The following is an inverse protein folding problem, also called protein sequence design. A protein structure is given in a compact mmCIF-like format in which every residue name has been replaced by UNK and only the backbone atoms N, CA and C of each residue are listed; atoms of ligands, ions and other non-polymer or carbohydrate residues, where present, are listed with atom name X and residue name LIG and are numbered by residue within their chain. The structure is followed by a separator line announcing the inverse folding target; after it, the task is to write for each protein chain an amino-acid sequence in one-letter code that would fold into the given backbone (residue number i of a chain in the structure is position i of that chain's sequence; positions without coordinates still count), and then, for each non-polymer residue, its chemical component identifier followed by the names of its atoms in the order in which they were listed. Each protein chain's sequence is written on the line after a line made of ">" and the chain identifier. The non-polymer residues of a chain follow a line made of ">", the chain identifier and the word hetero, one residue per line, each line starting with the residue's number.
data_IF_879925986136
#
_entry.id   IF_879925986136
#
_cell.length_a   1.000
_cell.length_b   1.000
_cell.length_c   1.000
_cell.angle_alpha   90.00
_cell.angle_beta   90.00
_cell.angle_gamma   90.00
#
_symmetry.space_group_name_H-M   'P 1'
#
loop_
_entity.id
_entity.type
_entity.pdbx_description
1 polymer ?
#
# COMPACT_ATOMS: atom_id res chain seq x y z
N UNK A 1 57.46 16.30 -60.38
CA UNK A 1 57.19 15.21 -59.49
C UNK A 1 57.78 15.31 -57.73
N UNK A 2 56.95 15.59 -57.74
CA UNK A 2 57.52 16.26 -55.70
C UNK A 2 56.53 15.58 -54.48
N UNK A 3 56.42 14.25 -54.24
CA UNK A 3 56.00 13.83 -53.26
C UNK A 3 56.19 14.24 -51.95
N UNK A 4 55.47 15.27 -51.31
CA UNK A 4 55.63 15.46 -50.02
C UNK A 4 54.45 15.85 -49.20
N UNK A 5 55.19 14.09 -48.78
CA UNK A 5 53.47 13.60 -47.12
C UNK A 5 54.40 14.32 -46.06
N UNK A 6 53.13 15.29 -46.09
CA UNK A 6 52.95 16.26 -44.49
C UNK A 6 52.11 15.45 -43.55
N UNK A 7 52.33 15.31 -42.59
CA UNK A 7 52.26 14.44 -41.19
C UNK A 7 50.59 14.98 -40.87
N UNK A 8 50.00 14.20 -40.37
CA UNK A 8 48.70 13.67 -39.65
C UNK A 8 48.43 15.26 -38.65
N UNK A 9 47.52 15.57 -38.77
CA UNK A 9 46.69 16.61 -38.12
C UNK A 9 45.22 15.70 -37.53
N UNK A 10 45.57 14.63 -36.71
CA UNK A 10 44.53 14.00 -36.08
C UNK A 10 43.80 15.15 -35.09
N UNK A 11 43.13 16.26 -35.33
CA UNK A 11 42.33 17.18 -34.52
C UNK A 11 41.23 16.73 -34.40
N UNK A 12 40.87 15.23 -34.13
CA UNK A 12 39.06 15.20 -33.96
C UNK A 12 38.39 15.20 -32.78
N UNK A 13 37.69 16.23 -32.68
CA UNK A 13 36.36 15.86 -31.68
C UNK A 13 36.96 15.78 -30.45
N UNK A 14 36.64 16.81 -29.48
CA UNK A 14 36.79 16.58 -28.21
C UNK A 14 35.88 17.87 -27.72
N UNK A 15 34.49 17.54 -28.08
CA UNK A 15 33.63 18.85 -28.28
C UNK A 15 32.12 17.62 -27.74
N UNK A 16 32.47 16.84 -26.86
CA UNK A 16 31.72 16.05 -26.07
C UNK A 16 31.67 15.84 -24.62
N UNK A 17 31.81 17.08 -24.22
CA UNK A 17 32.04 17.12 -22.84
C UNK A 17 30.73 17.96 -22.01
N UNK A 18 29.85 18.64 -22.44
CA UNK A 18 29.40 19.43 -21.89
C UNK A 18 27.43 18.95 -22.51
N UNK A 19 27.09 17.85 -22.02
CA UNK A 19 25.59 17.76 -22.05
C UNK A 19 24.46 17.20 -21.04
N UNK A 20 25.85 16.44 -20.05
CA UNK A 20 25.12 15.45 -19.16
C UNK A 20 24.60 16.16 -18.11
N UNK A 21 25.27 17.07 -17.15
CA UNK A 21 24.56 17.56 -15.86
C UNK A 21 23.15 18.43 -15.01
N UNK A 22 22.50 18.76 -16.18
CA UNK A 22 21.65 18.74 -15.87
C UNK A 22 19.85 17.85 -15.58
N UNK A 23 20.07 17.28 -16.03
CA UNK A 23 19.61 15.59 -16.23
C UNK A 23 19.17 14.56 -15.39
N UNK A 24 20.39 15.32 -14.24
CA UNK A 24 20.21 13.88 -12.90
C UNK A 24 19.23 14.24 -12.20
N UNK A 25 18.81 15.77 -11.48
CA UNK A 25 18.18 16.24 -10.40
C UNK A 25 16.64 15.65 -11.03
N UNK A 26 16.33 15.97 -12.19
CA UNK A 26 14.55 15.68 -12.35
C UNK A 26 14.00 14.22 -12.80
N UNK A 27 15.18 13.28 -13.07
CA UNK A 27 15.09 11.98 -13.22
C UNK A 27 15.13 11.58 -11.33
N UNK A 28 15.87 12.21 -10.43
CA UNK A 28 15.83 11.57 -9.18
C UNK A 28 14.59 12.01 -8.55
N UNK A 29 14.35 12.96 -8.72
CA UNK A 29 12.60 13.66 -8.05
C UNK A 29 11.74 12.24 -8.88
N UNK A 30 11.99 12.52 -9.70
CA UNK A 30 10.66 11.53 -10.40
C UNK A 30 10.41 9.77 -9.28
N UNK A 31 12.15 8.84 -9.78
CA UNK A 31 12.00 7.77 -9.25
C UNK A 31 11.58 7.98 -7.18
N UNK A 32 12.01 9.35 -6.17
CA UNK A 32 11.70 9.47 -5.43
C UNK A 32 10.28 9.35 -5.25
N UNK A 33 9.60 10.18 -5.99
CA UNK A 33 7.99 9.96 -6.25
C UNK A 33 7.30 8.85 -6.65
N UNK A 34 7.85 7.77 -7.43
CA UNK A 34 7.46 6.83 -7.96
C UNK A 34 7.61 5.44 -6.41
N UNK A 35 8.68 5.60 -5.71
CA UNK A 35 8.83 5.64 -4.54
C UNK A 35 8.17 5.54 -2.87
N UNK A 36 7.78 7.17 -3.02
CA UNK A 36 6.36 7.58 -2.48
C UNK A 36 5.85 6.73 -2.78
N UNK A 37 5.01 7.05 -3.70
CA UNK A 37 4.06 5.99 -4.52
C UNK A 37 3.59 4.55 -3.46
N UNK A 38 4.80 4.11 -4.30
CA UNK A 38 4.63 2.80 -4.16
C UNK A 38 4.79 2.60 -2.54
N UNK A 39 5.27 3.65 -1.96
CA UNK A 39 4.93 3.15 -0.11
C UNK A 39 3.62 3.54 0.16
N UNK A 40 2.83 4.30 -0.74
CA UNK A 40 1.58 4.46 -0.24
C UNK A 40 0.58 3.87 -0.41
N UNK A 41 0.63 2.85 -1.74
CA UNK A 41 0.20 1.26 -1.84
C UNK A 41 0.48 0.41 -0.93
N UNK A 42 1.38 0.19 -0.58
CA UNK A 42 2.14 -0.65 0.46
C UNK A 42 1.42 -0.92 2.01
N UNK A 43 0.80 0.60 1.83
CA UNK A 43 0.22 1.24 3.29
C UNK A 43 -1.27 0.86 3.06
N UNK A 44 -1.55 0.69 2.00
CA UNK A 44 -2.94 0.45 1.86
C UNK A 44 -3.20 -0.76 2.05
N UNK A 45 -2.43 -1.76 1.40
CA UNK A 45 -2.40 -3.19 1.53
C UNK A 45 -2.06 -3.95 3.19
N UNK A 46 -1.22 -2.97 3.99
CA UNK A 46 -0.92 -3.09 5.64
C UNK A 46 -2.29 -2.94 6.16
N UNK A 47 -3.04 -1.61 5.78
CA UNK A 47 -4.27 -1.36 6.86
C UNK A 47 -5.02 -2.24 6.15
N UNK A 48 -5.52 -2.62 4.70
CA UNK A 48 -6.35 -3.70 4.44
C UNK A 48 -5.73 -5.36 5.54
N UNK A 49 -5.07 -5.40 5.59
CA UNK A 49 -4.24 -6.71 6.73
C UNK A 49 -4.77 -6.43 7.77
N UNK A 50 -4.59 -5.51 8.54
CA UNK A 50 -4.69 -4.82 9.61
C UNK A 50 -6.44 -4.93 9.93
N UNK A 51 -7.29 -4.42 9.07
CA UNK A 51 -8.78 -4.70 9.21
C UNK A 51 -9.24 -6.31 9.41
N UNK A 52 -8.34 -6.78 8.17
CA UNK A 52 -8.99 -8.39 8.27
C UNK A 52 -8.38 -9.25 9.41
N UNK A 53 -7.39 -8.77 10.05
CA UNK A 53 -6.68 -9.20 11.41
C UNK A 53 -7.66 -8.82 12.56
N UNK A 54 -8.13 -7.47 12.61
CA UNK A 54 -9.17 -7.13 13.95
C UNK A 54 -10.07 -8.16 14.20
N UNK A 55 -10.95 -8.36 12.64
CA UNK A 55 -12.35 -9.03 12.41
C UNK A 55 -11.89 -10.32 12.56
N UNK A 56 -10.91 -11.06 12.53
CA UNK A 56 -10.70 -13.05 12.35
C UNK A 56 -10.64 -13.00 14.02
N UNK A 57 -9.99 -11.65 14.95
CA UNK A 57 -9.22 -12.05 16.30
C UNK A 57 -11.02 -12.05 17.12
N UNK A 58 -11.62 -10.93 16.18
CA UNK A 58 -12.97 -10.82 17.02
C UNK A 58 -14.05 -11.97 16.69
N UNK A 59 -14.08 -12.89 15.52
CA UNK A 59 -14.56 -13.17 14.94
C UNK A 59 -14.08 -14.72 15.84
N UNK A 60 -12.59 -15.06 16.40
CA UNK A 60 -12.71 -16.20 17.01
C UNK A 60 -13.37 -16.13 18.11
N UNK A 61 -12.67 -14.84 18.93
CA UNK A 61 -13.60 -14.95 20.10
C UNK A 61 -15.27 -15.11 19.85
N UNK A 62 -16.18 -14.64 19.27
CA UNK A 62 -17.56 -14.83 19.43
C UNK A 62 -17.64 -16.16 18.98
N UNK A 63 -17.02 -17.14 17.91
CA UNK A 63 -17.23 -18.06 17.86
C UNK A 63 -17.86 -19.17 19.27
N UNK A 64 -16.61 -18.53 20.12
CA UNK A 64 -16.36 -19.25 21.58
C UNK A 64 -17.30 -18.62 22.59
N UNK A 65 -17.98 -17.50 22.39
CA UNK A 65 -19.16 -17.13 23.41
C UNK A 65 -20.62 -16.74 22.69
N UNK A 66 -21.06 -17.56 21.56
CA UNK A 66 -22.00 -17.45 21.01
C UNK A 66 -22.65 -19.13 21.82
N UNK A 67 -23.92 -18.83 21.75
CA UNK A 67 -24.87 -19.73 22.44
C UNK A 67 -24.79 -21.26 21.60
N UNK A 68 -24.82 -22.07 22.53
CA UNK A 68 -25.16 -23.81 21.25
C UNK A 68 -26.51 -23.82 20.85
N UNK A 69 -27.22 -22.97 21.61
CA UNK A 69 -28.59 -23.33 20.88
C UNK A 69 -29.31 -22.20 19.81
N UNK A 70 -28.10 -21.04 19.23
CA UNK A 70 -28.45 -20.76 17.92
C UNK A 70 -28.04 -21.61 16.60
N UNK A 71 -29.14 -21.87 15.54
CA UNK A 71 -29.27 -22.22 14.22
C UNK A 71 -27.46 -22.20 13.55
N UNK A 72 -26.93 -23.08 13.33
CA UNK A 72 -25.63 -23.20 12.57
C UNK A 72 -25.40 -22.44 11.13
N UNK A 73 -26.64 -22.24 10.53
CA UNK A 73 -26.46 -21.42 9.71
C UNK A 73 -26.21 -19.71 10.02
N UNK A 74 -27.55 -19.17 11.15
CA UNK A 74 -27.45 -17.96 11.76
C UNK A 74 -26.14 -17.77 12.75
N UNK A 75 -25.29 -18.59 13.20
CA UNK A 75 -23.51 -18.81 13.90
C UNK A 75 -22.97 -17.95 12.75
N UNK A 76 -23.11 -18.27 11.30
CA UNK A 76 -22.07 -18.61 10.20
C UNK A 76 -22.22 -17.49 9.91
N UNK A 77 -23.63 -16.97 9.56
CA UNK A 77 -23.61 -15.29 9.32
C UNK A 77 -23.56 -14.50 10.06
N UNK A 78 -23.35 -14.72 11.09
CA UNK A 78 -22.78 -13.74 12.37
C UNK A 78 -21.67 -13.76 12.38
N UNK A 79 -20.76 -14.72 12.44
CA UNK A 79 -19.37 -14.91 12.40
C UNK A 79 -18.66 -14.16 11.29
N UNK A 80 -19.57 -13.91 10.23
CA UNK A 80 -19.46 -13.18 8.49
C UNK A 80 -19.35 -11.84 9.10
N UNK A 81 -20.01 -11.24 9.74
CA UNK A 81 -20.35 -9.95 10.05
C UNK A 81 -18.82 -9.15 10.67
N UNK A 82 -18.22 -8.20 9.56
CA UNK A 82 -17.27 -7.97 10.26
C UNK A 82 -17.53 -5.77 10.12
N UNK A 83 -18.57 -5.60 11.08
CA UNK A 83 -19.33 -4.62 11.49
C UNK A 83 -19.90 -4.55 12.54
N UNK A 84 -19.41 -3.98 13.74
CA UNK A 84 -19.99 -3.72 14.85
C UNK A 84 -21.20 -3.02 14.90
N UNK A 85 -21.90 -2.12 14.50
CA UNK A 85 -23.13 -1.37 14.40
C UNK A 85 -24.31 -2.68 14.02
N UNK A 86 -23.47 -3.62 13.09
CA UNK A 86 -24.94 -4.66 12.39
C UNK A 86 -24.56 -5.65 13.41
N UNK A 87 -23.76 -6.34 14.09
CA UNK A 87 -23.75 -7.27 15.05
C UNK A 87 -24.75 -6.79 16.62
N UNK A 88 -24.39 -5.71 16.31
CA UNK A 88 -25.47 -4.69 17.85
C UNK A 88 -26.80 -5.22 17.35
N UNK A 89 -27.53 -5.67 16.08
CA UNK A 89 -28.73 -5.25 15.68
C UNK A 89 -29.39 -7.27 16.02
N UNK A 90 -28.17 -8.35 15.99
CA UNK A 90 -28.69 -8.87 15.83
C UNK A 90 -29.33 -9.79 17.47
N UNK A 91 -30.27 -10.71 17.66
CA UNK A 91 -31.04 -10.95 18.53
C UNK A 91 -30.07 -11.62 19.46
N UNK A 92 -29.10 -12.44 19.17
CA UNK A 92 -28.01 -12.93 20.42
C UNK A 92 -26.82 -11.71 20.67
N UNK A 93 -27.00 -10.70 20.19
CA UNK A 93 -25.94 -9.72 20.89
C UNK A 93 -26.22 -9.55 22.23
N UNK A 94 -27.34 -9.63 22.32
CA UNK A 94 -28.07 -9.12 23.99
C UNK A 94 -27.78 -10.48 24.91
N UNK A 95 -27.48 -11.70 24.41
CA UNK A 95 -27.20 -12.66 24.98
C UNK A 95 -25.68 -12.59 25.00
N UNK A 96 -24.90 -12.06 25.19
CA UNK A 96 -23.20 -12.03 24.63
C UNK A 96 -22.76 -11.40 26.32
N UNK A 97 -22.06 -11.78 26.89
CA UNK A 97 -21.24 -11.58 28.23
C UNK A 97 -20.69 -9.90 27.97
N UNK A 98 -20.74 -9.12 28.93
CA UNK A 98 -20.72 -7.87 28.80
C UNK A 98 -19.00 -7.26 27.89
N UNK A 99 -17.82 -8.20 28.45
CA UNK A 99 -16.35 -8.27 27.63
C UNK A 99 -16.66 -8.37 26.47
N UNK A 100 -17.17 -9.60 26.02
CA UNK A 100 -17.36 -9.78 24.58
C UNK A 100 -18.15 -8.69 24.07
N UNK A 101 -19.31 -8.08 24.37
CA UNK A 101 -19.59 -7.02 23.91
C UNK A 101 -18.94 -5.62 23.89
N UNK A 102 -18.13 -5.66 25.18
CA UNK A 102 -16.91 -4.24 24.90
C UNK A 102 -16.14 -4.27 23.95
N UNK A 103 -15.26 -5.53 23.85
CA UNK A 103 -14.24 -6.35 22.80
C UNK A 103 -14.76 -5.79 20.99
N UNK A 104 -16.19 -5.82 20.96
CA UNK A 104 -17.01 -5.70 19.86
C UNK A 104 -17.34 -4.14 19.68
N UNK A 105 -17.59 -3.81 20.43
CA UNK A 105 -17.77 -1.95 20.11
C UNK A 105 -16.05 -1.58 20.32
N UNK A 106 -15.39 -1.99 21.16
CA UNK A 106 -13.36 -1.13 20.67
C UNK A 106 -13.66 -1.40 19.08
N UNK A 107 -13.84 -2.86 18.80
CA UNK A 107 -13.36 -3.27 17.38
C UNK A 107 -13.73 -2.55 16.70
N UNK A 108 -15.41 -2.01 16.69
CA UNK A 108 -15.77 -1.08 15.70
C UNK A 108 -15.26 0.33 15.55
N UNK A 109 -14.38 0.64 16.98
CA UNK A 109 -13.61 2.02 16.80
C UNK A 109 -12.70 2.14 16.16
N UNK A 110 -11.93 1.09 15.98
CA UNK A 110 -10.32 0.52 16.08
C UNK A 110 -11.03 0.88 14.15
N UNK A 111 -11.86 0.48 13.48
CA UNK A 111 -12.05 -0.16 12.16
C UNK A 111 -12.53 1.10 11.71
N UNK A 112 -13.19 1.92 12.18
CA UNK A 112 -13.66 3.18 11.98
C UNK A 112 -12.42 4.21 11.65
N UNK A 113 -11.05 3.88 12.87
CA UNK A 113 -10.11 4.53 12.60
C UNK A 113 -9.31 4.22 11.44
N UNK A 114 -9.30 2.84 11.55
CA UNK A 114 -8.61 2.29 10.19
C UNK A 114 -8.81 2.98 9.01
N UNK A 115 -10.77 2.63 9.08
CA UNK A 115 -11.33 3.44 7.30
C UNK A 115 -10.69 4.39 7.43
N UNK A 116 -10.32 5.24 8.32
CA UNK A 116 -10.33 6.82 8.10
C UNK A 116 -8.94 7.04 7.32
N UNK A 117 -8.14 6.32 8.14
CA UNK A 117 -6.38 6.05 7.92
C UNK A 117 -6.65 5.35 6.00
N UNK A 118 -7.19 4.74 5.72
CA UNK A 118 -7.48 4.25 4.26
C UNK A 118 -7.82 5.04 3.39
N UNK A 119 -8.84 6.17 3.72
CA UNK A 119 -9.24 7.14 2.92
C UNK A 119 -8.45 8.05 3.01
N UNK A 120 -7.65 8.51 3.94
CA UNK A 120 -6.73 9.61 3.71
C UNK A 120 -5.05 8.74 3.05
N UNK A 121 -5.01 7.68 3.41
CA UNK A 121 -4.06 6.65 2.28
C UNK A 121 -4.15 7.16 0.53
N UNK A 122 -5.51 6.79 0.34
CA UNK A 122 -6.22 6.76 -0.77
C UNK A 122 -6.32 7.94 -1.61
N UNK A 123 -6.65 8.86 -0.97
CA UNK A 123 -6.59 10.46 -1.11
C UNK A 123 -5.47 11.09 -1.90
N UNK A 124 -3.96 10.12 -0.66
CA UNK A 124 -2.43 10.52 -1.23
C UNK A 124 -1.88 9.95 -2.78
N UNK A 125 -2.59 8.11 -2.38
CA UNK A 125 -2.06 7.51 -4.17
C UNK A 125 -2.74 8.68 -4.96
N UNK A 126 -4.17 9.06 -4.92
CA UNK A 126 -5.00 9.47 -6.12
C UNK A 126 -3.96 10.63 -6.65
N UNK A 127 -3.33 11.56 -5.49
CA UNK A 127 -2.86 12.58 -6.03
C UNK A 127 -1.88 12.59 -6.69
N UNK A 128 -1.39 11.34 -6.29
CA UNK A 128 0.59 11.03 -6.19
C UNK A 128 0.45 10.31 -7.96
N UNK A 129 -0.71 9.74 -8.00
CA UNK A 129 -1.27 8.89 -9.23
C UNK A 129 -1.14 10.68 -10.45
N UNK A 130 -2.29 11.30 -10.44
CA UNK A 130 -2.25 11.97 -11.04
C UNK A 130 -1.17 13.19 -11.38
N UNK A 131 -0.32 13.36 -10.42
CA UNK A 131 1.05 13.84 -10.46
C UNK A 131 1.69 12.96 -11.38
N UNK A 132 1.88 12.13 -10.99
CA UNK A 132 2.96 10.89 -11.93
C UNK A 132 2.32 10.73 -13.89
N UNK A 133 0.96 11.27 -13.81
CA UNK A 133 0.03 10.98 -15.50
C UNK A 133 0.85 12.30 -16.35
N UNK A 134 0.61 13.68 -15.41
CA UNK A 134 1.08 14.94 -15.36
C UNK A 134 2.58 15.12 -16.45
N UNK A 135 3.63 13.68 -15.23
CA UNK A 135 4.54 14.22 -15.68
C UNK A 135 5.27 12.91 -16.96
N UNK A 136 4.52 11.52 -16.73
CA UNK A 136 4.68 10.55 -17.86
C UNK A 136 4.63 11.34 -19.50
N UNK A 137 3.11 12.35 -19.52
CA UNK A 137 4.17 12.99 -21.07
C UNK A 137 4.69 13.52 -21.13
N UNK A 138 5.41 14.59 -19.98
CA UNK A 138 6.95 15.19 -20.53
C UNK A 138 7.60 14.25 -20.43
N UNK A 139 7.92 12.61 -19.66
CA UNK A 139 9.05 11.98 -19.79
C UNK A 139 8.91 11.64 -21.14
N UNK A 140 7.55 11.05 -22.03
CA UNK A 140 7.72 10.56 -22.76
C UNK A 140 8.23 11.31 -24.39
N UNK A 141 7.97 12.74 -24.30
CA UNK A 141 8.80 13.53 -24.95
C UNK A 141 10.06 13.76 -25.14
N UNK A 142 10.90 13.62 -23.68
CA UNK A 142 12.13 13.85 -23.10
C UNK A 142 13.22 12.48 -22.94
N UNK A 143 12.53 11.63 -22.57
CA UNK A 143 13.05 10.75 -22.10
C UNK A 143 12.47 9.58 -22.84
N UNK A 144 11.93 8.84 -23.87
CA UNK A 144 10.93 7.85 -24.22
C UNK A 144 11.72 6.36 -23.35
N UNK A 145 12.66 5.97 -24.05
CA UNK A 145 13.52 4.70 -23.14
C UNK A 145 13.47 4.46 -21.63
N UNK A 146 13.20 5.76 -20.87
CA UNK A 146 13.12 5.55 -19.55
C UNK A 146 11.94 4.75 -19.32
N UNK A 147 10.22 5.34 -20.08
CA UNK A 147 9.48 4.96 -19.40
C UNK A 147 8.97 3.51 -19.10
N UNK A 148 9.52 2.19 -19.75
CA UNK A 148 9.78 1.06 -19.67
C UNK A 148 9.87 0.61 -17.80
N UNK A 149 10.94 1.62 -18.14
CA UNK A 149 11.80 1.01 -16.50
C UNK A 149 10.45 2.18 -15.65
N UNK A 150 9.84 3.20 -15.45
CA UNK A 150 9.45 3.95 -14.63
C UNK A 150 7.91 3.10 -14.72
N UNK A 151 7.41 2.41 -15.27
CA UNK A 151 6.75 1.53 -15.52
C UNK A 151 6.08 0.23 -15.14
N UNK A 152 7.57 -0.20 -15.29
CA UNK A 152 7.61 -1.74 -14.43
C UNK A 152 8.00 -1.12 -13.12
N UNK A 153 8.16 0.06 -11.90
CA UNK A 153 8.83 0.16 -11.14
C UNK A 153 7.16 0.50 -10.45
N UNK A 154 6.48 1.16 -11.29
CA UNK A 154 5.36 1.78 -10.55
C UNK A 154 4.13 0.55 -10.24
N UNK A 155 4.40 -0.82 -11.22
CA UNK A 155 3.82 -1.69 -10.69
C UNK A 155 4.45 -3.01 -9.98
N UNK A 156 5.15 -2.74 -9.66
CA UNK A 156 6.17 -3.88 -8.06
C UNK A 156 5.43 -4.09 -7.20
N UNK A 157 4.96 -5.09 -7.06
CA UNK A 157 4.15 -5.54 -5.83
C UNK A 157 4.91 -5.44 -4.54
N UNK A 158 3.99 -4.83 -4.06
CA UNK A 158 4.56 -5.05 -2.65
C UNK A 158 5.04 -6.00 -1.86
N UNK A 159 6.32 -6.01 -1.73
CA UNK A 159 7.03 -6.95 -0.61
C UNK A 159 6.13 -7.45 0.39
N UNK A 160 5.71 -8.99 -0.28
CA UNK A 160 5.49 -9.60 0.78
C UNK A 160 6.16 -9.39 2.02
N UNK A 161 5.50 -8.51 3.57
CA UNK A 161 6.09 -8.58 4.67
C UNK A 161 6.27 -10.08 5.26
N UNK A 162 7.05 -10.43 5.32
CA UNK A 162 7.51 -12.01 6.04
C UNK A 162 7.36 -11.51 7.33
N UNK A 163 7.07 -10.33 7.91
CA UNK A 163 7.34 -9.58 9.15
C UNK A 163 5.83 -9.76 10.17
N UNK A 164 4.71 -10.08 9.14
CA UNK A 164 3.65 -9.90 10.43
C UNK A 164 2.67 -11.23 10.85
N UNK A 165 3.03 -12.11 11.07
CA UNK A 165 3.63 -12.93 11.92
C UNK A 165 4.24 -13.56 12.92
N UNK A 166 5.24 -12.54 13.12
CA UNK A 166 5.90 -12.94 14.64
C UNK A 166 5.49 -11.39 15.31
N UNK A 167 4.41 -10.91 15.65
CA UNK A 167 4.06 -10.22 17.23
C UNK A 167 3.30 -11.25 17.32
N UNK A 168 3.90 -11.98 18.68
CA UNK A 168 2.85 -12.46 19.28
C UNK A 168 1.44 -11.12 20.17
N UNK A 169 0.52 -11.36 19.83
CA UNK A 169 -0.28 -10.18 20.60
C UNK A 169 -0.53 -11.10 21.62
N UNK A 170 -0.15 -10.68 22.84
CA UNK A 170 -0.07 -10.82 24.14
C UNK A 170 -0.79 -10.28 24.21
N UNK A 171 -2.33 -10.40 24.29
CA UNK A 171 -3.35 -10.32 24.97
C UNK A 171 -3.38 -10.75 26.79
N UNK A 172 -2.81 -10.20 27.39
CA UNK A 172 -2.84 -10.12 28.83
C UNK A 172 -4.26 -9.98 29.03
N UNK A 173 -4.71 -11.50 28.98
CA UNK A 173 -6.10 -11.36 30.02
C UNK A 173 -5.09 -11.63 31.72
N UNK A 174 -5.55 -10.40 32.20
CA UNK A 174 -5.56 -10.49 33.47
C UNK A 174 -6.86 -10.00 34.28
#
# INVERSE_FOLDING_TARGET
>A
MKIVFKQLAIGSVFLLGVIGCNQQPELEMIQNKISDRQRLICRMDSLHFETSTLWDSVNALMDHQLPVSIPAEERTHLLAVRNAPLIEMFEVYDLLDDPTKKIIREAGIEDSLLAQRTRETMDSVEKMDFWLDSILVSVSSKWPALLPDIRNQMNEPCPRSEHLNDQPHSILYE
#
